data_IF_692305978601
#
_entry.id   IF_692305978601
#
_cell.length_a   1.000
_cell.length_b   1.000
_cell.length_c   1.000
_cell.angle_alpha   90.00
_cell.angle_beta   90.00
_cell.angle_gamma   90.00
#
_symmetry.space_group_name_H-M   'P 1'
#
loop_
_entity.id
_entity.type
_entity.pdbx_description
1 polymer ?
#
# COMPACT_ATOMS: atom_id res chain seq x y z
N UNK A 1 4.90 -3.15 16.93
CA UNK A 1 5.51 -4.28 17.36
C UNK A 1 5.08 -5.56 18.25
N UNK A 2 4.56 -6.63 17.60
CA UNK A 2 4.32 -7.60 18.08
C UNK A 2 5.03 -7.73 19.78
N UNK A 3 4.48 -7.51 20.85
CA UNK A 3 5.33 -7.59 22.37
C UNK A 3 5.60 -8.93 22.29
N UNK A 4 5.24 -10.25 21.48
CA UNK A 4 5.75 -11.48 21.68
C UNK A 4 6.96 -11.86 20.87
N UNK A 5 7.10 -10.71 20.07
CA UNK A 5 9.01 -10.45 19.25
C UNK A 5 9.79 -9.96 20.00
N UNK A 6 9.45 -9.34 21.08
CA UNK A 6 10.61 -8.21 22.23
C UNK A 6 11.42 -9.54 22.51
N UNK A 7 11.27 -10.73 22.91
CA UNK A 7 12.35 -11.94 23.09
C UNK A 7 12.83 -12.28 22.13
N UNK A 8 12.77 -12.06 20.87
CA UNK A 8 13.58 -12.41 19.53
C UNK A 8 14.98 -12.30 19.30
N UNK A 9 15.52 -10.96 20.16
CA UNK A 9 16.36 -10.07 20.21
C UNK A 9 16.81 -9.68 21.18
N UNK A 10 17.49 -10.25 22.18
CA UNK A 10 17.83 -9.19 23.94
C UNK A 10 18.75 -8.30 23.84
N UNK A 11 18.63 -7.96 22.80
CA UNK A 11 19.41 -6.32 22.18
C UNK A 11 18.76 -5.09 23.02
N UNK A 12 17.24 -5.01 23.57
CA UNK A 12 16.98 -3.83 24.33
C UNK A 12 17.19 -3.87 25.76
N UNK A 13 17.11 -5.32 26.73
CA UNK A 13 17.78 -5.56 27.42
C UNK A 13 19.07 -5.83 27.85
N UNK A 14 19.89 -5.70 26.58
CA UNK A 14 21.49 -5.32 26.93
C UNK A 14 21.56 -3.68 26.61
N UNK A 15 20.84 -3.13 25.75
CA UNK A 15 20.34 -1.75 25.77
C UNK A 15 20.67 -1.28 27.61
N UNK A 16 19.53 -1.59 28.14
CA UNK A 16 19.07 -1.30 29.46
C UNK A 16 20.54 -1.85 30.71
N UNK A 17 21.14 -2.90 30.45
CA UNK A 17 22.16 -3.14 31.50
C UNK A 17 23.08 -2.60 31.21
N UNK A 18 23.49 -1.98 29.88
CA UNK A 18 24.82 -1.17 29.52
C UNK A 18 24.32 0.14 30.08
N UNK A 19 23.25 0.93 30.10
CA UNK A 19 22.79 2.13 30.56
C UNK A 19 22.89 2.36 32.40
N UNK A 20 22.54 1.12 32.96
CA UNK A 20 22.29 0.95 34.39
C UNK A 20 23.79 0.71 34.86
N UNK A 21 24.68 -0.08 34.57
CA UNK A 21 26.15 -0.65 34.46
C UNK A 21 27.28 -0.28 33.52
N UNK A 22 27.46 0.80 33.20
CA UNK A 22 28.24 1.53 32.21
C UNK A 22 29.60 0.58 31.83
N UNK A 23 30.64 -0.13 33.10
CA UNK A 23 31.43 -0.75 32.71
C UNK A 23 31.17 -2.37 32.68
N UNK A 24 29.86 -2.68 32.78
CA UNK A 24 29.82 -4.13 32.48
C UNK A 24 29.74 -4.90 30.90
N UNK A 25 30.58 -5.67 30.41
CA UNK A 25 30.59 -6.53 29.21
C UNK A 25 29.72 -7.61 29.25
N UNK A 26 28.42 -6.70 29.23
CA UNK A 26 27.29 -8.00 28.53
C UNK A 26 27.56 -8.70 27.35
N UNK A 27 27.73 -10.12 27.24
CA UNK A 27 28.11 -10.99 26.68
C UNK A 27 27.09 -11.78 25.88
N UNK A 28 25.87 -12.12 24.86
CA UNK A 28 24.98 -12.85 24.45
C UNK A 28 25.78 -13.59 24.11
N UNK A 29 25.21 -15.36 24.97
CA UNK A 29 25.41 -16.67 24.81
C UNK A 29 23.94 -17.29 24.12
N UNK A 30 23.90 -18.04 22.87
CA UNK A 30 22.97 -19.34 22.97
C UNK A 30 22.96 -20.54 23.57
N UNK A 31 21.98 -20.44 24.18
CA UNK A 31 22.43 -21.97 25.33
C UNK A 31 21.24 -22.71 24.28
N UNK A 32 21.75 -23.66 23.67
CA UNK A 32 20.85 -24.76 23.07
C UNK A 32 20.99 -25.54 23.99
N UNK A 33 21.24 -25.69 25.08
CA UNK A 33 20.89 -27.17 25.91
C UNK A 33 19.22 -26.95 27.30
N UNK A 34 18.89 -25.56 27.13
CA UNK A 34 18.24 -25.18 27.49
C UNK A 34 16.37 -24.93 26.72
N UNK A 35 16.30 -26.03 26.77
CA UNK A 35 14.46 -26.01 25.89
C UNK A 35 13.54 -25.15 27.30
N UNK A 36 12.88 -24.11 26.02
CA UNK A 36 11.07 -23.41 26.65
C UNK A 36 10.78 -24.53 27.16
N UNK A 37 9.93 -24.26 28.28
CA UNK A 37 9.55 -25.18 29.40
C UNK A 37 7.89 -25.06 28.31
N UNK A 38 7.72 -26.46 27.75
CA UNK A 38 6.13 -26.83 27.32
C UNK A 38 5.38 -25.86 27.59
N UNK A 39 4.84 -25.91 28.72
CA UNK A 39 3.75 -24.66 29.54
C UNK A 39 3.88 -23.14 29.17
N UNK A 40 5.15 -22.87 28.97
CA UNK A 40 5.39 -21.52 28.46
C UNK A 40 5.35 -21.56 26.62
N UNK A 41 5.39 -22.60 26.36
CA UNK A 41 4.99 -22.81 24.66
C UNK A 41 3.56 -23.02 24.26
N UNK A 42 3.07 -23.89 24.93
CA UNK A 42 1.39 -23.70 25.34
C UNK A 42 1.11 -22.29 25.63
N UNK A 43 0.96 -21.65 26.68
CA UNK A 43 0.59 -20.14 26.71
C UNK A 43 0.52 -19.48 25.48
N UNK A 44 2.07 -18.97 25.24
CA UNK A 44 2.47 -18.56 24.16
C UNK A 44 0.88 -18.67 22.60
N UNK A 45 1.04 -20.42 22.17
CA UNK A 45 0.43 -20.63 21.40
C UNK A 45 -0.97 -20.33 21.44
N UNK A 46 -1.44 -20.22 22.78
CA UNK A 46 -2.62 -20.19 23.10
C UNK A 46 -2.94 -18.49 23.05
N UNK A 47 -2.16 -17.83 23.59
CA UNK A 47 -2.38 -16.63 23.36
C UNK A 47 -2.17 -15.63 22.03
N UNK A 48 -1.67 -16.68 21.35
CA UNK A 48 -1.49 -16.21 19.90
C UNK A 48 -2.66 -16.57 19.08
N UNK A 49 -3.51 -17.92 19.48
CA UNK A 49 -5.09 -18.32 18.66
C UNK A 49 -5.62 -17.29 19.13
N UNK A 50 -5.60 -17.07 20.54
CA UNK A 50 -6.89 -15.67 21.38
C UNK A 50 -6.60 -14.60 20.39
N UNK A 51 -5.65 -14.03 20.24
CA UNK A 51 -5.08 -12.99 19.48
C UNK A 51 -5.66 -12.83 18.15
N UNK A 52 -4.88 -14.16 17.50
CA UNK A 52 -6.22 -13.96 16.23
C UNK A 52 -7.28 -14.41 15.89
N UNK A 53 -8.08 -15.32 16.98
CA UNK A 53 -9.66 -15.33 16.53
C UNK A 53 -10.29 -13.68 16.86
N UNK A 54 -9.81 -12.76 18.28
CA UNK A 54 -10.33 -11.20 18.69
C UNK A 54 -9.89 -10.62 17.22
N UNK A 55 -8.86 -10.51 16.22
CA UNK A 55 -8.60 -9.67 15.44
C UNK A 55 -9.46 -10.63 14.22
N UNK A 56 -9.86 -11.49 13.78
CA UNK A 56 -11.12 -11.90 12.73
C UNK A 56 -12.58 -11.12 13.11
N UNK A 57 -12.59 -12.01 14.33
CA UNK A 57 -14.24 -11.62 15.09
C UNK A 57 -14.36 -10.15 14.89
N UNK A 58 -13.15 -9.20 14.52
CA UNK A 58 -13.68 -8.03 14.62
C UNK A 58 -13.50 -6.98 13.64
N UNK A 59 -13.23 -8.19 12.60
CA UNK A 59 -12.77 -7.55 10.60
C UNK A 59 -14.35 -6.57 10.49
N UNK A 60 -15.49 -7.23 10.44
CA UNK A 60 -16.77 -7.09 10.43
C UNK A 60 -16.92 -5.61 11.12
N UNK A 61 -16.91 -5.76 12.59
CA UNK A 61 -17.32 -4.26 13.19
C UNK A 61 -16.28 -3.50 12.70
N UNK A 62 -15.25 -3.42 12.93
CA UNK A 62 -14.17 -2.18 12.44
C UNK A 62 -14.52 -2.10 10.85
N UNK A 63 -14.81 -2.82 9.91
CA UNK A 63 -15.31 -2.16 8.70
C UNK A 63 -16.97 -0.96 8.45
N UNK A 64 -17.65 -1.80 9.67
CA UNK A 64 -19.20 -1.32 9.97
C UNK A 64 -19.07 -0.14 10.47
N UNK A 65 -18.07 0.16 11.79
CA UNK A 65 -17.50 1.29 12.17
C UNK A 65 -16.67 2.53 11.35
N UNK A 66 -16.01 1.86 10.55
CA UNK A 66 -15.13 2.90 9.30
C UNK A 66 -16.08 3.60 8.40
N UNK A 67 -17.18 2.52 7.95
CA UNK A 67 -18.22 3.60 7.11
C UNK A 67 -19.50 4.21 7.89
N UNK A 68 -19.42 3.67 9.15
CA UNK A 68 -20.68 4.50 9.80
C UNK A 68 -20.00 6.64 9.77
N UNK A 69 -18.35 6.49 9.57
CA UNK A 69 -17.86 8.17 9.51
C UNK A 69 -18.52 8.83 8.12
N UNK A 70 -19.17 9.59 8.39
CA UNK A 70 -19.26 10.63 6.74
C UNK A 70 -18.19 11.48 6.80
N UNK A 71 -17.95 11.57 5.28
CA UNK A 71 -16.85 12.36 5.10
C UNK A 71 -17.34 13.88 4.54
N UNK A 72 -16.71 14.91 5.12
CA UNK A 72 -17.30 16.23 4.79
C UNK A 72 -17.04 16.30 3.23
N UNK A 73 -17.35 17.90 3.31
CA UNK A 73 -17.03 18.16 1.52
C UNK A 73 -15.43 18.70 1.46
N UNK A 74 -14.55 19.09 2.64
CA UNK A 74 -13.43 19.41 2.96
C UNK A 74 -12.37 17.91 2.54
N UNK A 75 -12.61 16.87 2.64
CA UNK A 75 -12.06 15.49 2.73
C UNK A 75 -12.23 14.96 1.10
N UNK A 76 -13.33 15.88 0.39
CA UNK A 76 -13.28 15.87 -0.79
C UNK A 76 -12.24 16.31 -1.83
N UNK A 77 -11.64 17.70 -1.24
CA UNK A 77 -10.85 17.94 -1.35
C UNK A 77 -9.43 18.11 -1.08
N UNK A 78 -8.55 16.81 -1.56
CA UNK A 78 -7.41 16.62 -0.88
C UNK A 78 -6.27 17.68 -1.63
N UNK A 79 -5.82 18.44 -0.85
CA UNK A 79 -4.83 19.05 -1.21
C UNK A 79 -3.03 18.68 -1.95
N UNK A 80 -3.00 17.54 -2.38
CA UNK A 80 -2.11 16.38 -2.78
C UNK A 80 -2.31 16.93 -4.72
N UNK A 81 -3.63 17.68 -4.91
CA UNK A 81 -3.35 17.82 -6.14
C UNK A 81 -2.67 19.10 -6.84
N UNK A 82 -2.53 19.75 -5.51
CA UNK A 82 -1.52 20.84 -6.28
C UNK A 82 0.23 20.59 -6.33
N UNK A 83 0.48 19.55 -5.84
CA UNK A 83 1.64 17.94 -6.07
C UNK A 83 1.99 17.49 -7.11
N UNK A 84 0.82 16.92 -7.51
CA UNK A 84 1.08 16.09 -9.43
C UNK A 84 1.28 16.63 -10.09
N UNK A 85 0.82 17.99 -10.30
CA UNK A 85 1.47 18.88 -11.06
C UNK A 85 2.89 19.51 -11.60
N UNK A 86 3.83 18.48 -10.48
CA UNK A 86 5.00 18.70 -10.78
C UNK A 86 5.52 17.21 -11.65
N UNK A 87 4.68 15.73 -11.67
CA UNK A 87 5.25 14.90 -12.03
C UNK A 87 5.26 14.99 -14.08
N UNK A 88 6.38 15.28 -14.47
CA UNK A 88 6.63 14.64 -15.55
C UNK A 88 5.54 13.94 -16.68
N UNK A 89 4.69 14.69 -17.31
CA UNK A 89 4.13 14.18 -18.22
C UNK A 89 5.13 13.34 -18.99
N UNK A 90 4.72 12.31 -19.31
CA UNK A 90 4.94 10.95 -20.36
C UNK A 90 4.17 11.69 -21.13
N UNK A 91 4.60 12.96 -22.35
CA UNK A 91 3.43 12.72 -23.47
C UNK A 91 3.69 11.74 -24.28
N UNK A 92 2.13 11.42 -24.61
CA UNK A 92 1.52 10.91 -25.60
C UNK A 92 2.18 10.48 -27.11
N UNK A 93 3.18 11.27 -27.21
CA UNK A 93 3.79 11.58 -28.58
C UNK A 93 4.86 10.49 -28.88
N UNK A 94 4.89 9.24 -29.42
CA UNK A 94 5.62 9.08 -31.00
C UNK A 94 4.93 8.33 -32.05
N UNK A 95 4.38 8.75 -32.50
CA UNK A 95 3.79 8.69 -34.31
C UNK A 95 4.51 7.82 -34.51
N UNK A 96 4.13 6.37 -35.44
CA UNK A 96 4.46 5.76 -36.45
C UNK A 96 5.69 6.72 -37.27
N UNK A 97 6.64 5.96 -37.16
CA UNK A 97 7.67 7.06 -38.48
C UNK A 97 7.84 5.58 -39.93
N UNK A 98 6.56 5.59 -39.70
CA UNK A 98 6.71 4.85 -41.46
C UNK A 98 7.15 5.71 -42.40
N UNK A 99 8.30 5.45 -42.61
CA UNK A 99 9.36 5.88 -44.20
C UNK A 99 8.25 6.20 -45.26
N UNK A 100 8.12 7.38 -45.98
CA UNK A 100 7.31 7.75 -47.27
C UNK A 100 7.95 9.26 -47.51
N UNK A 101 9.30 9.58 -48.24
CA UNK A 101 9.52 10.84 -48.38
C UNK A 101 9.12 11.14 -49.88
N UNK A 102 8.06 11.83 -50.02
CA UNK A 102 8.21 12.44 -51.77
C UNK A 102 7.40 14.21 -51.59
N UNK A 103 8.17 14.55 -52.04
CA UNK A 103 8.49 15.76 -52.15
C UNK A 103 7.21 17.25 -51.92
N UNK A 104 7.37 17.86 -51.65
CA UNK A 104 7.03 19.43 -51.78
C UNK A 104 6.58 20.39 -50.51
N UNK A 105 7.11 21.60 -50.70
CA UNK A 105 6.91 23.12 -50.27
C UNK A 105 5.96 23.90 -49.58
N UNK A 106 6.12 24.74 -48.96
CA UNK A 106 5.79 26.07 -48.55
C UNK A 106 4.60 25.92 -47.72
N UNK A 107 5.17 26.66 -46.83
CA UNK A 107 4.98 28.02 -45.56
C UNK A 107 3.18 27.99 -45.74
N UNK A 108 3.06 28.49 -43.76
CA UNK A 108 2.39 29.50 -43.64
C UNK A 108 2.31 29.45 -41.97
N UNK A 109 2.93 30.26 -40.88
CA UNK A 109 2.07 30.88 -39.96
C UNK A 109 0.65 31.59 -39.93
N UNK A 110 -0.16 30.95 -39.23
CA UNK A 110 -0.64 31.77 -38.67
C UNK A 110 -1.40 31.87 -37.40
N UNK A 111 -1.38 32.87 -36.12
CA UNK A 111 -2.18 33.76 -35.41
C UNK A 111 -3.02 32.50 -34.38
N UNK A 112 -2.63 32.83 -32.83
CA UNK A 112 -3.52 32.62 -31.52
C UNK A 112 -5.32 33.07 -31.61
N UNK A 113 -5.82 31.67 -31.22
CA UNK A 113 -7.26 32.18 -30.64
C UNK A 113 -7.39 31.44 -29.56
N UNK A 114 -7.53 32.24 -28.76
CA UNK A 114 -7.52 32.24 -26.68
C UNK A 114 -9.19 31.67 -27.01
N UNK A 115 -9.38 30.50 -26.47
CA UNK A 115 -11.30 29.98 -26.06
C UNK A 115 -10.76 29.46 -24.34
N UNK A 116 -11.67 30.72 -23.65
CA UNK A 116 -11.53 30.20 -22.26
C UNK A 116 -12.55 29.43 -22.32
N UNK A 117 -12.46 28.06 -21.40
CA UNK A 117 -13.25 27.22 -21.28
C UNK A 117 -13.59 27.24 -19.84
N UNK A 118 -15.15 27.21 -19.54
CA UNK A 118 -15.87 27.62 -18.18
C UNK A 118 -15.63 26.64 -17.53
N UNK A 119 -15.15 26.30 -16.51
CA UNK A 119 -15.20 25.04 -15.94
C UNK A 119 -16.33 24.88 -14.51
N UNK A 120 -16.98 24.07 -15.32
CA UNK A 120 -18.39 23.33 -14.72
C UNK A 120 -17.66 22.43 -13.49
N UNK A 121 -18.69 23.13 -12.30
CA UNK A 121 -17.98 22.75 -11.06
C UNK A 121 -18.58 21.38 -10.81
N UNK A 122 -18.36 20.12 -10.93
CA UNK A 122 -17.92 18.71 -11.26
C UNK A 122 -18.34 18.29 -9.68
N UNK A 123 -19.33 18.27 -8.84
CA UNK A 123 -18.81 17.69 -7.61
C UNK A 123 -18.28 16.51 -7.43
N UNK A 124 -17.30 16.02 -7.00
CA UNK A 124 -17.06 14.89 -7.03
C UNK A 124 -17.08 13.68 -5.97
N UNK A 125 -17.49 12.75 -6.58
CA UNK A 125 -18.32 11.95 -6.28
C UNK A 125 -17.10 11.22 -4.90
N UNK A 126 -18.20 10.88 -4.12
CA UNK A 126 -17.61 10.40 -2.60
C UNK A 126 -16.74 8.83 -3.11
N UNK A 127 -15.63 8.96 -2.19
CA UNK A 127 -15.25 7.31 -2.50
C UNK A 127 -14.33 7.20 -1.55
N UNK A 128 -13.59 6.00 -1.11
CA UNK A 128 -13.82 5.21 0.21
C UNK A 128 -12.07 5.82 0.60
N UNK A 129 -11.33 6.71 -0.14
CA UNK A 129 -10.38 7.02 -0.11
C UNK A 129 -10.84 8.51 0.96
N UNK A 130 -12.02 9.20 0.49
CA UNK A 130 -12.39 10.03 1.34
C UNK A 130 -12.91 9.96 3.06
N UNK A 131 -13.60 8.63 3.29
CA UNK A 131 -13.67 7.77 4.54
C UNK A 131 -12.26 7.87 5.42
N UNK A 132 -11.45 7.61 4.60
CA UNK A 132 -9.98 7.73 5.13
C UNK A 132 -9.48 8.54 5.34
N UNK A 133 -9.04 9.63 4.71
CA UNK A 133 -8.88 10.86 4.68
C UNK A 133 -9.47 12.04 6.33
N UNK A 134 -10.83 11.50 6.28
CA UNK A 134 -11.69 12.18 7.04
C UNK A 134 -11.17 11.27 8.25
N UNK A 135 -11.30 10.20 8.85
CA UNK A 135 -10.72 9.74 9.51
C UNK A 135 -9.41 10.11 10.44
N UNK A 136 -8.29 9.86 9.53
CA UNK A 136 -6.88 10.38 9.17
C UNK A 136 -6.92 11.26 10.27
N UNK A 137 -7.41 12.14 9.56
CA UNK A 137 -7.00 14.17 9.34
C UNK A 137 -7.75 14.13 11.22
N UNK A 138 -8.78 13.37 11.51
CA UNK A 138 -8.72 13.51 13.11
C UNK A 138 -7.76 13.06 13.56
N UNK A 139 -7.66 12.11 13.83
CA UNK A 139 -6.74 11.16 14.55
C UNK A 139 -5.14 11.99 14.70
N UNK A 140 -4.96 12.63 13.44
CA UNK A 140 -3.79 13.42 13.29
C UNK A 140 -4.04 14.76 14.45
N UNK A 141 -5.35 15.43 14.63
CA UNK A 141 -5.50 16.52 15.58
C UNK A 141 -5.83 15.80 17.33
N UNK A 142 -6.43 14.37 17.29
CA UNK A 142 -6.02 13.97 18.18
C UNK A 142 -6.04 12.87 18.13
N UNK A 143 -5.18 11.61 19.19
CA UNK A 143 -4.40 10.59 19.00
C UNK A 143 -5.74 9.58 19.51
N UNK A 144 -6.03 10.33 20.55
CA UNK A 144 -7.47 9.27 20.76
C UNK A 144 -8.82 8.95 20.08
N UNK A 145 -8.53 9.34 19.07
CA UNK A 145 -9.94 10.06 18.30
C UNK A 145 -10.49 8.64 17.59
N UNK A 146 -9.90 7.61 17.38
CA UNK A 146 -10.29 6.48 17.04
C UNK A 146 -10.98 5.21 17.93
N UNK A 147 -9.92 5.69 18.81
CA UNK A 147 -10.74 4.62 20.25
C UNK A 147 -12.09 5.12 20.96
N UNK A 148 -11.74 6.90 20.97
CA UNK A 148 -13.53 7.39 21.38
C UNK A 148 -14.72 7.04 20.04
N UNK A 149 -14.55 6.64 18.71
CA UNK A 149 -15.39 6.66 17.72
C UNK A 149 -15.33 5.19 18.06
N UNK A 150 -14.48 4.20 18.43
CA UNK A 150 -14.79 3.09 18.66
C UNK A 150 -15.79 2.57 19.74
N UNK A 151 -15.68 3.50 21.01
CA UNK A 151 -16.23 3.53 22.64
C UNK A 151 -17.63 4.29 22.49
N UNK A 152 -17.65 4.59 21.31
CA UNK A 152 -19.78 5.16 21.09
C UNK A 152 -20.76 3.46 20.57
N UNK A 153 -19.66 2.81 20.66
CA UNK A 153 -20.02 1.17 20.35
C UNK A 153 -20.08 0.09 21.12
N UNK A 154 -21.03 -1.16 21.52
CA UNK A 154 -20.85 -2.21 22.36
C UNK A 154 -19.85 -3.30 21.89
N UNK A 155 -19.07 -2.85 21.82
CA UNK A 155 -17.76 -4.19 20.71
C UNK A 155 -16.97 -4.84 21.79
N UNK A 156 -16.85 -6.09 21.25
CA UNK A 156 -16.26 -7.23 22.02
C UNK A 156 -14.70 -6.87 22.30
N UNK A 157 -13.92 -6.47 21.44
CA UNK A 157 -12.78 -6.11 21.31
C UNK A 157 -11.90 -4.78 20.98
N UNK A 158 -12.37 -3.48 22.10
CA UNK A 158 -12.51 -2.24 21.38
C UNK A 158 -10.71 -2.03 21.02
N UNK A 159 -10.15 -2.64 21.69
CA UNK A 159 -8.98 -2.44 21.66
C UNK A 159 -8.81 -2.57 20.13
N UNK A 160 -8.69 -3.94 19.78
CA UNK A 160 -8.39 -4.74 18.51
C UNK A 160 -9.44 -3.78 17.07
N UNK A 161 -10.31 -3.54 17.66
CA UNK A 161 -11.40 -3.01 16.64
C UNK A 161 -11.01 -1.52 16.22
N UNK A 162 -10.21 -0.75 17.15
CA UNK A 162 -9.81 0.49 16.80
C UNK A 162 -8.49 0.37 16.14
N UNK A 163 -7.20 -0.23 16.39
CA UNK A 163 -6.01 -0.62 15.52
C UNK A 163 -6.88 -1.06 14.10
N UNK A 164 -7.88 -1.94 14.46
CA UNK A 164 -8.38 -1.91 12.33
C UNK A 164 -9.12 -1.06 11.95
N UNK A 165 -10.26 -0.19 12.85
CA UNK A 165 -10.42 0.74 12.24
C UNK A 165 -9.30 1.96 11.63
N UNK A 166 -8.04 2.50 11.99
CA UNK A 166 -7.10 2.84 11.56
C UNK A 166 -6.22 2.15 10.53
N UNK A 167 -6.48 0.76 10.96
CA UNK A 167 -5.52 0.14 9.06
C UNK A 167 -6.31 -0.01 8.12
N UNK A 168 -7.97 0.34 8.40
CA UNK A 168 -8.96 0.52 7.27
C UNK A 168 -8.68 1.77 6.81
N UNK A 169 -8.73 2.44 7.32
CA UNK A 169 -8.42 4.10 7.16
C UNK A 169 -7.17 4.98 6.90
N UNK A 170 -6.21 3.76 6.78
CA UNK A 170 -4.84 3.73 5.88
C UNK A 170 -5.04 2.70 4.44
N UNK A 171 -5.72 2.00 4.53
CA UNK A 171 -5.57 1.00 3.31
C UNK A 171 -6.46 1.82 2.28
N UNK A 172 -7.46 2.14 3.25
CA UNK A 172 -8.76 2.98 2.33
C UNK A 172 -8.28 4.13 1.55
N UNK A 173 -7.18 4.44 1.60
CA UNK A 173 -6.10 5.66 1.08
C UNK A 173 -5.65 5.98 -0.45
N UNK A 174 -5.21 3.84 -0.10
CA UNK A 174 -4.24 3.48 -1.24
C UNK A 174 -5.11 2.50 -2.43
N UNK A 175 -6.14 1.99 -1.81
CA UNK A 175 -7.37 1.01 -2.15
C UNK A 175 -8.37 1.41 -2.80
N UNK A 176 -8.54 0.83 -4.17
CA UNK A 176 -9.98 1.43 -4.42
C UNK A 176 -11.36 0.72 -4.38
N UNK A 177 -11.24 -0.37 -3.80
CA UNK A 177 -12.32 -1.47 -3.01
C UNK A 177 -12.42 -2.04 -1.84
N UNK A 178 -14.10 -2.02 -0.88
CA UNK A 178 -14.04 -2.55 -0.12
C UNK A 178 -13.29 -4.11 -0.03
N UNK A 179 -13.77 -4.75 -0.90
CA UNK A 179 -13.38 -6.39 -0.99
C UNK A 179 -11.87 -6.73 -1.02
N UNK A 180 -11.17 -5.92 -1.47
CA UNK A 180 -9.82 -5.56 -0.96
C UNK A 180 -8.88 -5.53 -0.16
N UNK A 181 -9.54 -4.64 0.67
CA UNK A 181 -9.09 -3.94 1.98
C UNK A 181 -9.39 -5.17 2.78
N UNK A 182 -10.54 -5.93 2.65
CA UNK A 182 -11.24 -6.84 3.65
C UNK A 182 -10.22 -8.17 3.25
N UNK A 183 -10.17 -8.43 2.44
CA UNK A 183 -9.34 -9.35 2.26
C UNK A 183 -7.48 -9.27 2.42
N UNK A 184 -7.02 -7.88 2.69
CA UNK A 184 -5.68 -7.49 3.11
C UNK A 184 -5.98 -7.70 4.72
N UNK A 185 -7.03 -7.24 5.32
CA UNK A 185 -7.40 -7.64 6.77
C UNK A 185 -7.02 -9.13 7.01
N UNK A 186 -7.96 -9.98 6.63
CA UNK A 186 -7.63 -11.12 6.63
C UNK A 186 -6.56 -12.04 6.34
N UNK A 187 -5.83 -11.51 5.35
CA UNK A 187 -4.10 -12.12 5.23
C UNK A 187 -3.37 -11.76 5.83
N UNK A 188 -3.87 -10.75 7.04
CA UNK A 188 -3.12 -9.78 7.61
C UNK A 188 -2.02 -9.70 7.06
N UNK A 189 -1.92 -8.67 5.62
CA UNK A 189 -0.90 -8.04 5.01
C UNK A 189 -0.80 -6.75 4.75
N UNK A 190 -1.62 -5.95 5.49
CA UNK A 190 -1.39 -4.74 5.81
C UNK A 190 -0.48 -3.88 5.28
N UNK A 191 0.53 -4.10 6.37
CA UNK A 191 1.75 -3.17 6.08
C UNK A 191 2.39 -3.91 4.84
N UNK A 192 2.75 -4.65 4.39
CA UNK A 192 2.94 -5.34 3.38
C UNK A 192 2.51 -4.27 2.12
N UNK A 193 0.87 -4.32 1.91
CA UNK A 193 0.20 -3.91 0.84
C UNK A 193 0.32 -2.29 1.06
N UNK A 194 0.91 -1.64 2.21
CA UNK A 194 1.12 -0.01 2.34
C UNK A 194 2.52 0.44 2.03
N UNK A 195 2.80 -0.37 2.30
CA UNK A 195 4.73 -0.04 1.30
C UNK A 195 5.18 -0.56 -0.01
N UNK A 196 3.66 -1.30 -0.50
CA UNK A 196 4.09 -1.80 -1.96
C UNK A 196 3.26 -0.56 -2.47
N UNK A 197 1.98 -0.06 -1.42
CA UNK A 197 1.24 0.97 -2.58
C UNK A 197 1.90 2.10 -2.88
N UNK A 198 2.47 2.74 -1.54
CA UNK A 198 3.44 3.82 -1.47
C UNK A 198 4.79 3.54 -3.01
N UNK A 199 5.34 2.17 -3.09
CA UNK A 199 6.23 1.81 -4.04
C UNK A 199 5.20 2.45 -5.64
N UNK A 200 4.25 2.17 -5.41
CA UNK A 200 2.97 2.41 -7.35
C UNK A 200 3.39 3.40 -7.33
N UNK A 201 2.46 4.44 -6.27
CA UNK A 201 2.40 6.07 -6.32
C UNK A 201 4.15 6.45 -6.45
N UNK A 202 5.17 6.74 -5.92
CA UNK A 202 6.53 7.18 -5.28
C UNK A 202 7.64 6.76 -6.11
N UNK A 203 7.75 5.53 -6.63
CA UNK A 203 9.00 4.78 -6.95
C UNK A 203 8.92 4.74 -8.79
N UNK A 204 9.37 5.51 -9.12
CA UNK A 204 9.90 5.99 -10.47
C UNK A 204 10.18 4.56 -11.19
N UNK A 205 10.80 3.61 -10.64
CA UNK A 205 11.46 1.98 -11.33
C UNK A 205 10.57 1.29 -11.61
N UNK A 206 9.67 0.98 -9.93
CA UNK A 206 8.21 0.23 -9.73
C UNK A 206 6.90 0.67 -10.76
N UNK A 207 6.84 1.95 -11.06
CA UNK A 207 5.46 2.60 -12.36
C UNK A 207 6.16 2.51 -13.31
N UNK A 208 7.63 2.06 -13.76
CA UNK A 208 8.17 2.21 -14.85
C UNK A 208 7.48 0.52 -15.54
N UNK A 209 7.50 -0.56 -14.56
CA UNK A 209 7.64 -1.86 -14.68
C UNK A 209 6.54 -1.90 -14.79
N UNK A 210 5.53 -1.46 -13.78
CA UNK A 210 3.91 -1.58 -13.82
C UNK A 210 3.17 -1.03 -15.07
N UNK A 211 3.63 0.21 -15.92
CA UNK A 211 3.19 0.49 -17.23
C UNK A 211 3.97 -0.59 -18.00
N UNK A 212 5.02 -0.82 -17.92
CA UNK A 212 5.41 -2.25 -19.28
C UNK A 212 4.91 -3.10 -19.19
N UNK A 213 4.75 -3.56 -17.97
CA UNK A 213 4.02 -4.99 -17.99
C UNK A 213 2.34 -4.95 -18.24
N UNK A 214 1.76 -4.09 -18.23
CA UNK A 214 0.30 -3.47 -18.48
C UNK A 214 0.19 -3.21 -19.95
N UNK A 215 1.51 -2.17 -20.72
CA UNK A 215 1.36 -1.95 -21.81
C UNK A 215 1.79 -3.37 -22.69
N UNK A 216 2.66 -4.28 -22.45
CA UNK A 216 3.37 -4.64 -23.58
C UNK A 216 3.08 -6.42 -23.08
N UNK A 217 2.17 -6.71 -23.82
CA UNK A 217 1.60 -7.95 -23.69
C UNK A 217 1.21 -8.39 -22.48
N UNK A 218 0.35 -8.10 -21.43
CA UNK A 218 -0.47 -7.78 -20.08
C UNK A 218 -0.51 -9.56 -19.63
N UNK A 219 -0.94 -9.91 -20.62
CA UNK A 219 -1.23 -11.80 -20.53
C UNK A 219 -0.61 -12.26 -20.02
N UNK A 220 0.50 -12.43 -20.52
CA UNK A 220 1.95 -13.23 -20.00
C UNK A 220 2.22 -13.34 -18.87
N UNK A 221 1.96 -12.12 -17.90
CA UNK A 221 2.20 -11.95 -16.55
C UNK A 221 1.34 -12.83 -16.09
N UNK A 222 -0.19 -13.09 -16.10
CA UNK A 222 -1.44 -13.56 -15.64
C UNK A 222 -1.33 -15.19 -16.08
N UNK A 223 -0.22 -15.60 -17.09
CA UNK A 223 -0.33 -17.12 -17.11
C UNK A 223 0.61 -17.77 -16.80
N UNK A 224 1.79 -17.53 -15.84
CA UNK A 224 2.74 -18.30 -15.29
C UNK A 224 3.84 -17.92 -15.71
N UNK A 225 3.99 -16.67 -15.86
CA UNK A 225 5.45 -16.60 -16.77
C UNK A 225 6.46 -16.18 -15.68
N UNK A 226 7.62 -17.05 -16.40
CA UNK A 226 9.05 -17.76 -16.35
C UNK A 226 9.87 -16.52 -16.25
N UNK A 227 10.72 -15.82 -15.02
CA UNK A 227 11.66 -14.66 -15.49
C UNK A 227 13.03 -15.33 -14.44
N UNK A 228 13.99 -15.61 -15.43
CA UNK A 228 15.25 -15.81 -14.37
C UNK A 228 15.81 -14.69 -13.52
N UNK A 229 16.49 -14.99 -12.70
CA UNK A 229 17.32 -14.15 -12.07
C UNK A 229 17.90 -13.02 -12.97
N UNK A 230 18.98 -13.53 -14.10
CA UNK A 230 19.42 -13.03 -14.80
C UNK A 230 18.85 -12.37 -15.77
N UNK A 231 18.15 -12.86 -16.29
CA UNK A 231 16.89 -11.64 -16.82
C UNK A 231 15.72 -10.64 -16.49
N UNK A 232 15.80 -11.01 -14.87
CA UNK A 232 15.38 -9.93 -13.92
C UNK A 232 16.27 -8.38 -13.91
N UNK A 233 17.45 -9.44 -13.80
CA UNK A 233 18.76 -8.04 -14.03
C UNK A 233 18.94 -7.49 -14.78
N UNK A 234 18.93 -7.81 -16.19
CA UNK A 234 18.57 -7.63 -17.47
C UNK A 234 17.50 -6.48 -17.73
N UNK A 235 16.29 -6.89 -16.87
CA UNK A 235 15.32 -5.92 -17.10
C UNK A 235 15.22 -4.72 -16.14
N UNK A 236 15.93 -5.01 -15.11
CA UNK A 236 16.11 -3.61 -14.73
C UNK A 236 16.99 -2.81 -15.02
N UNK A 237 18.46 -3.14 -15.90
CA UNK A 237 19.63 -2.45 -16.45
C UNK A 237 18.77 -1.57 -17.07
N UNK A 238 17.90 -2.20 -17.95
CA UNK A 238 17.32 -1.40 -18.76
C UNK A 238 16.12 -0.51 -18.55
N UNK A 239 15.31 -0.48 -17.76
CA UNK A 239 14.86 0.08 -17.37
C UNK A 239 15.24 0.95 -16.29
N UNK A 240 16.20 1.12 -15.49
CA UNK A 240 16.93 2.35 -15.00
C UNK A 240 17.64 3.27 -16.44
N UNK A 241 18.22 2.46 -17.40
CA UNK A 241 18.95 2.91 -18.55
C UNK A 241 17.54 4.46 -19.19
N UNK A 242 16.21 3.58 -19.03
CA UNK A 242 14.70 4.18 -19.81
C UNK A 242 14.65 5.06 -18.89
N UNK A 243 14.76 5.16 -17.68
CA UNK A 243 14.25 6.06 -16.72
C UNK A 243 15.10 7.31 -16.79
N UNK A 244 16.52 6.98 -16.56
CA UNK A 244 17.66 7.87 -16.33
C UNK A 244 17.28 8.68 -18.20
N UNK A 245 17.44 8.22 -18.94
CA UNK A 245 16.83 9.05 -20.50
C UNK A 245 15.65 10.03 -20.34
N UNK A 246 14.91 9.66 -19.64
CA UNK A 246 13.77 9.96 -19.60
C UNK A 246 13.73 11.71 -18.76
N UNK A 247 14.15 11.02 -17.55
CA UNK A 247 14.15 12.07 -16.37
C UNK A 247 15.42 12.78 -16.26
N UNK A 248 16.62 12.34 -17.24
CA UNK A 248 17.61 12.62 -16.32
C UNK A 248 18.10 13.10 -15.11
N UNK A 249 17.67 11.99 -14.68
CA UNK A 249 17.98 12.06 -13.21
C UNK A 249 19.13 11.44 -13.06
N UNK A 250 20.34 11.69 -12.27
CA UNK A 250 22.19 11.03 -12.43
C UNK A 250 21.86 9.68 -11.89
N UNK A 251 22.50 8.86 -12.72
CA UNK A 251 22.87 7.78 -11.89
C UNK A 251 23.03 7.05 -10.26
N UNK A 252 23.90 8.26 -9.83
CA UNK A 252 24.11 8.16 -8.44
C UNK A 252 23.46 8.54 -7.20
N UNK A 253 22.32 9.40 -7.77
CA UNK A 253 20.86 9.60 -7.29
C UNK A 253 20.13 8.48 -7.07
N UNK A 254 19.89 7.50 -8.10
CA UNK A 254 19.02 6.22 -7.70
C UNK A 254 19.85 5.19 -6.74
N UNK A 255 21.03 5.68 -6.64
CA UNK A 255 21.47 4.80 -5.63
C UNK A 255 21.73 5.48 -4.50
N UNK A 256 21.86 6.54 -3.95
CA UNK A 256 21.77 7.69 -3.10
C UNK A 256 19.42 7.11 -2.47
N UNK A 257 18.87 7.33 -3.74
CA UNK A 257 17.54 6.98 -2.85
C UNK A 257 17.51 5.65 -2.75
N UNK A 258 18.08 4.31 -2.87
CA UNK A 258 18.47 3.28 -2.79
C UNK A 258 16.96 2.52 -3.42
N UNK A 259 16.38 2.99 -4.70
CA UNK A 259 15.19 2.37 -5.66
C UNK A 259 15.20 1.12 -5.58
N UNK A 260 16.69 0.41 -5.74
CA UNK A 260 16.70 -0.87 -5.69
C UNK A 260 17.79 -1.23 -4.57
N UNK A 261 17.79 -2.26 -4.17
CA UNK A 261 18.98 -2.56 -2.98
C UNK A 261 19.87 -3.68 -3.85
N UNK A 262 21.07 -3.52 -3.37
CA UNK A 262 22.31 -4.31 -3.84
C UNK A 262 22.81 -4.03 -5.86
N UNK A 263 22.08 -2.18 -6.12
CA UNK A 263 22.90 -2.03 -7.14
C UNK A 263 24.22 -1.17 -7.03
N UNK A 264 25.27 -1.85 -7.47
CA UNK A 264 26.34 -1.00 -7.89
C UNK A 264 26.96 -0.28 -8.92
N UNK A 265 27.68 1.07 -8.74
CA UNK A 265 27.91 1.41 -10.26
C UNK A 265 29.44 1.11 -10.08
N UNK A 266 29.68 0.59 -11.34
CA UNK A 266 30.89 0.32 -11.90
C UNK A 266 31.98 1.41 -12.69
N UNK A 267 32.49 2.02 -12.06
CA UNK A 267 33.85 3.22 -11.91
C UNK A 267 34.11 3.62 -13.25
N UNK A 268 34.78 2.32 -13.54
CA UNK A 268 35.41 2.41 -15.40
C UNK A 268 34.15 2.36 -16.36
N UNK A 269 33.03 1.82 -16.32
CA UNK A 269 31.82 2.14 -17.53
C UNK A 269 31.08 2.85 -17.47
N UNK A 270 30.77 3.49 -16.02
CA UNK A 270 29.30 4.43 -15.36
C UNK A 270 28.20 3.30 -15.69
N UNK A 271 28.89 2.05 -15.81
CA UNK A 271 27.26 1.31 -16.38
C UNK A 271 27.00 0.86 -14.78
N UNK A 272 25.93 0.64 -14.17
CA UNK A 272 25.33 -0.07 -13.02
C UNK A 272 25.12 -1.76 -13.27
N UNK A 273 25.67 -2.28 -12.12
CA UNK A 273 25.65 -3.97 -12.58
C UNK A 273 24.68 -4.31 -11.24
N UNK A 274 24.06 -4.85 -11.48
CA UNK A 274 22.90 -5.28 -10.49
C UNK A 274 22.63 -6.94 -9.88
N UNK A 275 23.11 -7.57 -9.02
CA UNK A 275 23.03 -8.89 -8.37
C UNK A 275 21.90 -9.69 -9.26
N UNK A 276 21.64 -10.49 -9.56
CA UNK A 276 20.70 -11.45 -10.22
C UNK A 276 19.89 -11.48 -9.02
N UNK A 277 20.21 -12.24 -7.97
CA UNK A 277 19.59 -12.62 -7.13
C UNK A 277 19.01 -11.62 -6.37
N UNK A 278 19.63 -10.34 -6.14
CA UNK A 278 19.08 -8.86 -5.80
C UNK A 278 17.57 -8.34 -6.84
N UNK A 279 17.96 -8.51 -8.01
CA UNK A 279 17.19 -8.26 -9.19
C UNK A 279 15.76 -9.66 -9.00
N UNK A 280 15.90 -10.98 -8.52
CA UNK A 280 14.43 -11.51 -8.53
C UNK A 280 14.13 -10.87 -7.04
N UNK A 281 14.78 -10.74 -5.85
CA UNK A 281 14.30 -10.01 -4.86
C UNK A 281 13.34 -9.02 -4.77
N UNK A 282 13.91 -7.95 -5.74
CA UNK A 282 12.79 -7.15 -5.64
C UNK A 282 11.64 -7.39 -7.07
N UNK A 283 11.17 -8.12 -7.89
CA UNK A 283 10.37 -8.36 -8.44
C UNK A 283 9.61 -9.20 -7.27
N UNK A 284 9.90 -10.17 -6.74
CA UNK A 284 9.15 -10.78 -5.92
C UNK A 284 8.22 -9.82 -4.41
N UNK A 285 9.33 -9.14 -4.32
CA UNK A 285 8.61 -8.08 -3.20
C UNK A 285 7.72 -7.09 -3.89
N UNK A 286 7.56 -6.45 -5.18
CA UNK A 286 6.58 -5.34 -5.43
C UNK A 286 5.89 -6.26 -6.53
N UNK A 287 5.62 -7.08 -6.96
CA UNK A 287 4.71 -7.89 -7.78
C UNK A 287 4.30 -9.25 -7.57
N UNK A 288 3.42 -9.67 -8.61
CA UNK A 288 2.74 -10.92 -8.32
C UNK A 288 3.60 -11.80 -8.39
N UNK A 289 4.59 -12.22 -8.20
CA UNK A 289 5.43 -13.45 -8.70
C UNK A 289 5.89 -14.27 -7.22
N UNK A 290 5.94 -15.30 -7.68
CA UNK A 290 6.53 -16.49 -6.53
C UNK A 290 7.83 -16.90 -7.24
N UNK A 291 8.91 -16.83 -6.00
CA UNK A 291 10.14 -17.18 -6.24
C UNK A 291 10.57 -18.39 -5.92
N UNK A 292 10.40 -19.63 -6.77
CA UNK A 292 10.45 -21.05 -6.79
C UNK A 292 12.18 -21.41 -7.08
N UNK A 293 12.15 -22.44 -6.34
CA UNK A 293 13.64 -22.56 -6.14
C UNK A 293 14.66 -21.76 -5.41
N UNK A 294 14.70 -20.75 -4.56
CA UNK A 294 15.04 -19.67 -4.16
C UNK A 294 16.54 -20.55 -3.56
N UNK A 295 16.53 -21.32 -2.68
CA UNK A 295 17.51 -21.88 -2.22
C UNK A 295 18.46 -22.53 -3.27
N UNK A 296 18.52 -22.92 -4.25
CA UNK A 296 18.92 -23.33 -5.49
C UNK A 296 19.55 -22.52 -6.68
N UNK A 297 19.92 -21.81 -6.84
CA UNK A 297 20.59 -20.39 -7.45
C UNK A 297 20.26 -20.54 -9.32
N UNK A 298 20.99 -22.03 -9.47
CA UNK A 298 20.95 -22.91 -10.69
C UNK A 298 19.58 -23.04 -11.50
N UNK A 299 18.46 -23.04 -10.96
CA UNK A 299 16.76 -23.46 -10.72
C UNK A 299 16.23 -22.72 -10.84
N UNK A 300 16.47 -21.34 -9.95
CA UNK A 300 15.86 -20.27 -9.19
C UNK A 300 14.71 -19.50 -10.53
N UNK A 301 13.80 -19.66 -10.36
CA UNK A 301 13.14 -18.55 -11.56
C UNK A 301 11.99 -18.18 -10.25
N UNK A 302 11.68 -16.63 -10.80
CA UNK A 302 9.96 -16.22 -10.82
C UNK A 302 8.93 -16.65 -11.65
N UNK A 303 7.91 -16.69 -10.91
CA UNK A 303 6.71 -17.42 -11.57
C UNK A 303 5.76 -16.20 -11.13
N UNK A 304 5.60 -15.70 -12.20
CA UNK A 304 4.29 -14.16 -12.31
C UNK A 304 3.05 -14.51 -12.39
N UNK A 305 2.23 -14.38 -11.50
CA UNK A 305 0.59 -15.05 -11.05
C UNK A 305 -0.40 -13.70 -11.73
N UNK A 306 0.05 -12.53 -12.01
CA UNK A 306 -0.36 -10.92 -12.42
C UNK A 306 0.73 -10.13 -12.00
N UNK A 307 0.24 -8.96 -12.29
CA UNK A 307 1.40 -7.86 -12.71
C UNK A 307 1.44 -7.06 -10.80
N UNK A 308 0.56 -6.43 -10.07
CA UNK A 308 0.44 -5.80 -9.12
C UNK A 308 0.40 -7.15 -7.84
N UNK A 309 0.96 -6.68 -6.93
CA UNK A 309 1.18 -7.50 -5.65
C UNK A 309 -0.26 -8.49 -5.11
N UNK A 310 -0.90 -9.43 -4.74
CA UNK A 310 -1.92 -9.73 -4.57
C UNK A 310 -3.26 -9.76 -5.43
N UNK A 311 -2.99 -9.26 -6.98
CA UNK A 311 -3.91 -8.93 -7.71
C UNK A 311 -4.96 -7.77 -6.99
N UNK A 312 -4.92 -6.53 -6.11
CA UNK A 312 -5.34 -6.23 -5.68
C UNK A 312 -5.83 -4.95 -6.42
N UNK A 313 -6.62 -4.09 -6.25
CA UNK A 313 -6.99 -2.60 -6.91
C UNK A 313 -6.55 -1.80 -6.65
N UNK A 314 -5.11 -1.04 -6.40
CA UNK A 314 -4.50 -0.15 -6.04
C UNK A 314 -5.21 1.05 -6.93
N UNK A 315 -5.01 2.33 -5.97
CA UNK A 315 -5.06 3.06 -6.38
C UNK A 315 -4.34 4.25 -7.30
N UNK A 316 -3.12 3.72 -7.33
CA UNK A 316 -2.14 4.36 -8.17
C UNK A 316 -2.00 3.50 -9.66
N UNK A 317 -2.51 2.70 -9.67
CA UNK A 317 -2.59 1.99 -10.96
C UNK A 317 -4.08 1.00 -11.21
N UNK A 318 -4.90 1.77 -10.34
CA UNK A 318 -6.79 1.35 -11.01
C UNK A 318 -6.99 1.55 -12.73
N UNK A 319 -6.38 2.96 -13.16
CA UNK A 319 -6.72 3.28 -14.61
C UNK A 319 -6.08 1.39 -15.63
N UNK A 320 -4.77 1.45 -15.19
CA UNK A 320 -4.14 0.07 -15.73
C UNK A 320 -4.54 -1.24 -15.63
N UNK A 321 -5.38 -1.00 -14.67
CA UNK A 321 -6.12 -2.35 -14.47
C UNK A 321 -7.36 -2.62 -14.84
N UNK A 322 -8.21 -1.60 -14.98
CA UNK A 322 -9.10 -1.48 -15.74
C UNK A 322 -9.58 -2.59 -16.84
N UNK A 323 -8.65 -2.64 -17.83
CA UNK A 323 -8.80 -3.81 -18.88
C UNK A 323 -8.91 -5.49 -18.39
N UNK A 324 -8.40 -5.61 -16.80
CA UNK A 324 -7.76 -6.75 -16.16
C UNK A 324 -8.58 -7.53 -14.99
N UNK A 325 -8.42 -6.37 -14.47
CA UNK A 325 -9.39 -6.40 -13.37
C UNK A 325 -10.90 -6.27 -13.44
N UNK A 326 -11.28 -7.40 -13.04
CA UNK A 326 -13.47 -6.73 -12.53
C UNK A 326 -13.52 -6.42 -11.03
N UNK A 327 -13.96 -5.79 -10.40
CA UNK A 327 -14.37 -5.18 -9.07
C UNK A 327 -15.84 -5.50 -8.90
N UNK A 328 -15.97 -6.45 -7.76
CA UNK A 328 -17.58 -6.12 -8.11
C UNK A 328 -18.12 -5.24 -7.16
N UNK A 329 -19.16 -4.47 -7.97
CA UNK A 329 -19.88 -3.41 -7.71
C UNK A 329 -20.29 -3.30 -6.29
N UNK A 330 -20.87 -4.35 -5.27
CA UNK A 330 -21.75 -4.44 -4.29
C UNK A 330 -20.48 -5.46 -3.35
N UNK A 331 -20.09 -5.41 -2.00
CA UNK A 331 -19.70 -6.23 -1.23
C UNK A 331 -20.16 -6.11 0.26
N UNK A 332 -20.58 -7.29 0.71
CA UNK A 332 -21.11 -7.41 2.09
C UNK A 332 -20.01 -7.35 3.18
N UNK A 333 -20.15 -6.99 4.09
CA UNK A 333 -20.05 -6.69 5.22
C UNK A 333 -21.15 -7.37 6.55
N UNK A 334 -20.68 -7.92 7.31
CA UNK A 334 -21.76 -8.88 7.94
C UNK A 334 -23.09 -8.80 7.16
N UNK A 335 -24.23 -8.36 7.60
CA UNK A 335 -25.82 -8.53 7.22
C UNK A 335 -25.82 -7.72 6.18
N UNK A 336 -24.99 -6.32 6.05
CA UNK A 336 -25.08 -5.25 4.82
C UNK A 336 -23.98 -5.29 3.94
N UNK A 337 -25.21 -5.00 2.95
CA UNK A 337 -24.13 -4.89 1.55
C UNK A 337 -23.97 -2.92 1.13
N UNK A 338 -22.73 -2.95 1.11
CA UNK A 338 -22.17 -1.74 0.21
C UNK A 338 -21.81 -1.69 -1.37
N UNK A 339 -21.65 -0.33 -1.84
CA UNK A 339 -21.20 0.08 -2.55
C UNK A 339 -19.69 -0.35 -2.55
N UNK A 340 -18.89 -1.15 -3.78
CA UNK A 340 -17.78 -1.35 -3.02
C UNK A 340 -16.60 -0.01 -3.37
N UNK A 341 -16.94 0.99 -3.73
CA UNK A 341 -16.21 1.93 -4.30
C UNK A 341 -16.19 2.96 -3.87
N UNK A 342 -17.33 3.05 -3.14
CA UNK A 342 -17.84 4.51 -2.59
C UNK A 342 -18.31 4.48 -1.30
N UNK A 343 -18.40 3.02 -0.54
CA UNK A 343 -18.60 2.59 0.89
C UNK A 343 -20.55 2.86 0.77
N UNK A 344 -20.96 3.32 0.21
CA UNK A 344 -22.27 3.66 0.52
C UNK A 344 -23.28 2.37 1.06
N UNK A 345 -24.09 2.31 1.64
CA UNK A 345 -24.92 1.36 2.45
C UNK A 345 -25.68 1.55 1.15
N UNK A 346 -26.39 0.49 0.52
CA UNK A 346 -27.28 -0.60 -0.50
C UNK A 346 -28.26 -1.19 0.24
N UNK A 347 -28.07 -2.06 1.35
CA UNK A 347 -29.50 -2.81 1.91
C UNK A 347 -29.89 -1.94 3.35
N UNK A 348 -31.01 -1.94 3.39
CA UNK A 348 -31.95 -1.53 4.03
C UNK A 348 -32.28 -2.26 5.27
N UNK A 349 -31.08 -3.04 5.64
CA UNK A 349 -30.62 -4.07 6.89
C UNK A 349 -29.87 -2.77 8.09
N UNK A 350 -31.02 -2.56 9.00
CA UNK A 350 -30.60 -1.76 10.41
C UNK A 350 -28.84 -1.81 10.30
N UNK A 351 -28.00 -0.88 10.92
CA UNK A 351 -26.70 -1.25 11.25
C UNK A 351 -26.89 -1.90 12.89
N UNK A 352 -26.16 -3.21 12.87
CA UNK A 352 -25.53 -4.26 13.53
C UNK A 352 -25.27 -3.36 15.07
N UNK A 353 -24.41 -2.12 14.57
CA UNK A 353 -23.70 -1.58 16.03
C UNK A 353 -24.86 -0.74 16.98
N UNK A 354 -24.63 -1.58 17.90
CA UNK A 354 -25.33 -1.40 19.28
C UNK A 354 -24.53 0.23 20.07
N UNK A 355 -24.90 1.20 20.23
CA UNK A 355 -24.49 2.29 21.00
C UNK A 355 -24.54 2.08 22.44
N UNK A 356 -23.21 2.23 22.96
CA UNK A 356 -23.06 2.42 24.08
C UNK A 356 -23.71 3.46 25.15
N UNK A 357 -24.25 2.94 26.30
CA UNK A 357 -24.83 4.07 26.94
C UNK A 357 -24.14 4.84 27.79
N UNK A 358 -22.92 4.87 27.87
CA UNK A 358 -21.77 5.44 28.80
C UNK A 358 -20.51 6.74 27.45
N UNK A 359 -21.65 7.01 26.52
CA UNK A 359 -21.20 8.19 26.20
C UNK A 359 -21.80 9.32 26.84
N UNK A 360 -20.82 9.43 27.62
CA UNK A 360 -21.27 11.27 28.31
C UNK A 360 -21.23 11.81 26.99
N UNK A 361 -22.36 12.75 26.99
CA UNK A 361 -22.69 13.77 25.78
C UNK A 361 -21.82 14.66 26.46
N UNK A 362 -20.82 15.34 25.57
CA UNK A 362 -20.36 16.70 25.61
C UNK A 362 -21.42 17.90 25.71
N UNK A 363 -22.38 17.81 25.75
CA UNK A 363 -23.42 18.88 25.86
C UNK A 363 -23.92 18.65 27.33
N UNK A 364 -23.81 18.00 27.97
CA UNK A 364 -24.44 17.89 29.44
C UNK A 364 -23.66 19.11 30.57
N UNK A 365 -22.66 19.39 30.05
CA UNK A 365 -21.31 20.53 30.64
C UNK A 365 -21.59 22.03 31.11
N UNK A 366 -22.36 22.14 30.28
CA UNK A 366 -22.35 23.74 29.65
C UNK A 366 -24.01 24.45 30.09
N UNK A 367 -24.86 24.02 30.45
CA UNK A 367 -26.08 24.76 30.78
C UNK A 367 -26.67 24.97 32.19
N UNK A 368 -25.40 25.15 32.92
CA UNK A 368 -25.68 25.09 34.67
C UNK A 368 -24.35 25.80 35.00
N UNK A 369 -24.33 27.45 34.95
CA UNK A 369 -23.76 28.02 35.22
C UNK A 369 -23.39 29.37 34.12
N UNK A 370 -23.81 30.50 34.04
CA UNK A 370 -24.33 31.96 33.90
C UNK A 370 -25.33 32.72 34.28
#
# INVERSE_FOLDING_TARGET
>A
MDKACCYHNFMYLEYRLQQLLPTCTVKLREDHTVQTDQSILSFLGETKKTNEQMYQESIDTAMEIFLSVEPSQSDCKTKEEDLESRQITVSEDDEDTDYYDDDTDAGALPVTTTTQKDAEQKSEAITLKNYGVAILREQQEDEFYVQRLVAKYVVPYPKVTAELVSTIALLSTYMGNLEDIYQILKRKESEKVVTIAKAYANNIVVQYFVNRFYRYGSERYFNAHKLSPVDAATLLTEAFTAVQQKTHIPMRTFIDQKLVSGIKLDMKTHKMVIDPSKAANFFVRFFAAKDRNAKKPDLRYLEFHGIVFGNYQYLATAKLQEKTKTVSAQFTVGERIFDSMTGACLSDVPCPLVRSRLVIEEDEFFDDAA
#
